data_IF_533098411427
#
_entry.id   IF_533098411427
#
_cell.length_a   1.000
_cell.length_b   1.000
_cell.length_c   1.000
_cell.angle_alpha   90.00
_cell.angle_beta   90.00
_cell.angle_gamma   90.00
#
_symmetry.space_group_name_H-M   'P 1'
#
loop_
_entity.id
_entity.type
_entity.pdbx_description
1 polymer ?
#
# COMPACT_ATOMS: atom_id res chain seq x y z
N UNK A 1 -25.75 8.02 18.03
CA UNK A 1 -26.24 6.72 17.90
C UNK A 1 -27.36 6.40 16.90
N UNK A 2 -27.15 6.10 15.68
CA UNK A 2 -28.17 5.21 14.78
C UNK A 2 -27.66 6.04 13.31
N UNK A 3 -26.64 5.79 12.84
CA UNK A 3 -26.76 5.88 10.85
C UNK A 3 -27.54 4.75 10.21
N UNK A 4 -28.00 3.65 10.62
CA UNK A 4 -28.62 2.67 10.11
C UNK A 4 -30.26 2.82 9.64
N UNK A 5 -31.00 3.60 10.51
CA UNK A 5 -31.97 3.58 10.65
C UNK A 5 -33.24 4.27 9.06
N UNK A 6 -32.25 5.07 8.01
CA UNK A 6 -32.91 5.83 7.31
C UNK A 6 -32.39 5.17 5.95
N UNK A 7 -31.50 3.65 6.36
CA UNK A 7 -30.79 3.13 4.42
C UNK A 7 -32.31 2.00 4.30
N UNK A 8 -33.27 2.28 4.30
CA UNK A 8 -34.37 1.37 4.58
C UNK A 8 -34.70 1.32 2.55
N UNK A 9 -33.51 0.96 1.51
CA UNK A 9 -34.33 0.60 0.32
C UNK A 9 -32.92 0.33 -0.29
N UNK A 10 -32.72 -1.23 0.01
CA UNK A 10 -31.55 -1.87 -0.69
C UNK A 10 -30.24 -2.77 -0.31
N UNK A 11 -30.87 -3.53 0.07
CA UNK A 11 -29.38 -4.64 0.35
C UNK A 11 -28.47 -4.37 1.58
N UNK A 12 -28.83 -5.75 2.34
CA UNK A 12 -27.84 -6.03 3.54
C UNK A 12 -26.83 -5.64 3.96
N UNK A 13 -26.95 -6.16 5.55
CA UNK A 13 -25.85 -5.79 6.64
C UNK A 13 -24.70 -5.43 6.20
N UNK A 14 -24.14 -6.05 4.86
CA UNK A 14 -22.84 -6.30 4.38
C UNK A 14 -22.51 -4.66 4.31
N UNK A 15 -23.25 -3.65 3.52
CA UNK A 15 -23.82 -2.08 3.18
C UNK A 15 -23.92 -1.15 4.49
N UNK A 16 -24.38 -1.74 5.71
CA UNK A 16 -23.94 -1.01 6.48
C UNK A 16 -22.82 -1.20 7.50
N UNK A 17 -22.31 -2.56 7.46
CA UNK A 17 -21.00 -2.95 8.32
C UNK A 17 -20.23 -1.81 7.35
N UNK A 18 -20.29 -2.22 6.26
CA UNK A 18 -18.88 -1.30 5.34
C UNK A 18 -19.05 0.10 5.36
N UNK A 19 -19.80 0.69 5.52
CA UNK A 19 -20.42 2.74 6.14
C UNK A 19 -20.05 2.75 7.66
N UNK A 20 -20.08 2.11 8.24
CA UNK A 20 -19.54 1.67 9.63
C UNK A 20 -18.22 2.00 9.42
N UNK A 21 -17.37 0.87 8.91
CA UNK A 21 -16.55 1.03 8.32
C UNK A 21 -15.74 2.65 8.11
N UNK A 22 -16.35 2.69 6.78
CA UNK A 22 -15.83 4.11 6.30
C UNK A 22 -16.11 5.42 7.26
N UNK A 23 -17.06 5.67 8.15
CA UNK A 23 -17.38 6.34 8.93
C UNK A 23 -16.28 6.54 10.10
N UNK A 24 -15.98 4.99 10.45
CA UNK A 24 -15.04 5.46 11.33
C UNK A 24 -13.39 5.61 11.09
N UNK A 25 -12.95 5.33 9.83
CA UNK A 25 -11.77 5.85 9.14
C UNK A 25 -11.88 6.89 8.99
N UNK A 26 -13.03 7.63 8.31
CA UNK A 26 -12.95 9.13 8.56
C UNK A 26 -13.06 10.03 9.59
N UNK A 27 -13.78 9.42 10.18
CA UNK A 27 -13.63 9.95 11.90
C UNK A 27 -12.72 10.04 12.64
N UNK A 28 -11.54 8.73 12.55
CA UNK A 28 -10.34 8.65 13.10
C UNK A 28 -8.92 9.80 12.12
N UNK A 29 -9.70 9.88 10.99
CA UNK A 29 -9.14 10.69 9.56
C UNK A 29 -9.08 12.07 10.00
N UNK A 30 -10.14 12.79 10.39
CA UNK A 30 -10.39 13.91 11.31
C UNK A 30 -9.52 14.08 12.66
N UNK A 31 -9.69 13.24 13.57
CA UNK A 31 -8.77 13.36 14.87
C UNK A 31 -7.53 13.46 14.58
N UNK A 32 -7.04 12.81 13.52
CA UNK A 32 -5.62 13.01 12.69
C UNK A 32 -5.19 14.57 12.57
N UNK A 33 -6.02 14.63 11.64
CA UNK A 33 -5.66 16.28 11.01
C UNK A 33 -6.16 17.37 11.81
N UNK A 34 -6.94 17.32 13.03
CA UNK A 34 -7.45 18.44 14.37
C UNK A 34 -5.55 18.33 14.93
N UNK A 35 -4.52 17.60 14.73
CA UNK A 35 -3.72 17.68 15.48
C UNK A 35 -2.64 18.78 15.14
N UNK A 36 -2.33 19.66 16.26
CA UNK A 36 -1.35 20.55 15.46
C UNK A 36 -0.08 20.02 14.91
N UNK A 37 0.29 18.49 14.82
CA UNK A 37 1.73 18.21 14.33
C UNK A 37 0.98 17.69 12.67
N UNK A 38 0.10 17.68 12.78
CA UNK A 38 -0.41 17.38 10.89
C UNK A 38 -0.42 18.89 10.10
N UNK A 39 -1.00 19.89 10.98
CA UNK A 39 -1.03 21.27 10.21
C UNK A 39 0.63 21.80 10.40
N UNK A 40 1.48 21.28 11.01
CA UNK A 40 2.66 21.92 10.69
C UNK A 40 3.46 21.08 9.93
N UNK A 41 3.21 19.83 9.49
CA UNK A 41 3.82 19.13 8.36
C UNK A 41 3.14 19.74 7.53
N UNK A 42 1.98 19.67 7.15
CA UNK A 42 1.19 20.35 6.22
C UNK A 42 1.73 21.60 5.34
N UNK A 43 1.70 22.47 6.23
CA UNK A 43 2.10 24.18 6.33
C UNK A 43 3.44 24.05 5.71
N UNK A 44 4.35 23.26 6.11
CA UNK A 44 5.52 23.72 5.93
C UNK A 44 5.86 22.74 4.93
N UNK A 45 6.48 23.72 3.74
CA UNK A 45 6.72 23.22 1.96
C UNK A 45 8.50 22.31 2.45
N UNK A 46 9.09 22.87 3.42
CA UNK A 46 9.95 21.94 3.82
C UNK A 46 10.18 20.38 4.04
N UNK A 47 9.44 20.81 5.33
CA UNK A 47 9.44 19.54 6.05
C UNK A 47 8.42 18.56 5.08
N UNK A 48 7.54 18.79 4.56
CA UNK A 48 6.65 17.59 3.47
C UNK A 48 7.70 17.67 2.26
N UNK A 49 7.97 18.37 1.44
CA UNK A 49 9.24 18.03 0.44
C UNK A 49 9.98 17.05 1.05
N UNK A 50 10.84 17.15 2.16
CA UNK A 50 11.75 16.20 2.63
C UNK A 50 11.40 14.70 2.80
N UNK A 51 9.98 14.99 3.71
CA UNK A 51 9.67 13.33 3.86
C UNK A 51 8.99 12.87 2.76
N UNK A 52 8.75 13.58 1.86
CA UNK A 52 8.30 12.98 0.87
C UNK A 52 9.57 12.24 -0.23
N UNK A 53 10.32 13.02 -0.36
CA UNK A 53 12.05 12.92 -0.86
C UNK A 53 12.36 11.78 -0.38
N UNK A 54 12.65 11.65 1.19
CA UNK A 54 13.06 10.59 1.29
C UNK A 54 12.28 9.38 1.67
N UNK A 55 11.18 9.47 1.31
CA UNK A 55 10.15 8.34 1.25
C UNK A 55 10.39 7.90 -0.29
N UNK A 56 10.65 8.26 -1.23
CA UNK A 56 10.50 8.30 -2.73
C UNK A 56 12.32 7.67 -2.79
N UNK A 57 13.34 7.97 -2.24
CA UNK A 57 14.32 7.48 -2.38
C UNK A 57 14.55 6.31 -1.82
N UNK A 58 13.97 6.42 -0.26
CA UNK A 58 14.30 5.19 0.50
C UNK A 58 13.17 3.56 -0.57
N UNK A 59 12.37 4.46 -1.00
CA UNK A 59 10.69 3.28 -2.27
C UNK A 59 12.02 2.52 -3.41
N UNK A 60 12.85 3.19 -4.02
CA UNK A 60 13.45 3.35 -5.15
C UNK A 60 14.91 2.30 -4.51
N UNK A 61 15.32 2.35 -3.39
CA UNK A 61 16.23 1.68 -2.64
C UNK A 61 16.54 -0.17 -2.66
N UNK A 62 14.85 0.18 -1.91
CA UNK A 62 14.00 -0.86 -1.52
C UNK A 62 14.35 -1.67 -2.61
N UNK A 63 13.06 -0.96 -3.84
CA UNK A 63 12.68 -1.99 -4.50
C UNK A 63 13.49 -2.40 -5.70
N UNK A 64 15.05 -1.42 -5.69
CA UNK A 64 16.01 -1.82 -6.38
C UNK A 64 17.08 -3.53 -6.08
N UNK A 65 16.63 -3.46 -4.54
CA UNK A 65 17.50 -4.98 -3.92
C UNK A 65 16.25 -5.81 -4.21
N UNK A 66 15.05 -5.84 -3.86
CA UNK A 66 13.59 -6.43 -4.05
C UNK A 66 13.82 -6.70 -5.56
N UNK A 67 13.91 -6.06 -6.75
CA UNK A 67 14.02 -6.91 -8.12
C UNK A 67 15.25 -7.77 -8.40
N UNK A 68 16.57 -7.12 -7.63
CA UNK A 68 17.49 -8.04 -7.67
C UNK A 68 17.22 -9.49 -7.17
N UNK A 69 16.79 -9.58 -6.01
CA UNK A 69 16.08 -11.23 -5.19
C UNK A 69 15.27 -11.75 -5.94
N UNK A 70 14.26 -11.08 -6.73
CA UNK A 70 12.85 -11.11 -7.57
C UNK A 70 13.88 -12.07 -9.16
N UNK A 71 14.62 -11.26 -9.81
CA UNK A 71 14.71 -11.62 -10.76
C UNK A 71 16.09 -12.89 -11.44
N UNK A 72 16.71 -12.85 -9.72
CA UNK A 72 17.57 -13.95 -9.23
C UNK A 72 16.32 -15.17 -9.34
N UNK A 73 15.57 -15.18 -8.69
CA UNK A 73 14.69 -16.00 -8.32
C UNK A 73 13.46 -16.49 -9.67
N UNK A 74 13.42 -16.12 -10.45
CA UNK A 74 13.20 -15.96 -12.11
C UNK A 74 13.82 -16.67 -13.05
N UNK A 75 15.00 -16.57 -12.14
CA UNK A 75 16.34 -17.55 -13.06
C UNK A 75 16.65 -16.18 -14.08
N UNK A 76 16.31 -15.14 -14.39
CA UNK A 76 16.68 -14.30 -14.98
C UNK A 76 18.22 -13.55 -14.88
N UNK A 77 18.65 -12.76 -13.58
CA UNK A 77 19.80 -12.48 -13.33
C UNK A 77 20.75 -13.40 -12.53
N UNK A 78 21.96 -13.37 -12.51
CA UNK A 78 23.19 -13.66 -11.88
C UNK A 78 23.05 -15.39 -11.32
N UNK A 79 22.35 -16.14 -12.68
CA UNK A 79 22.63 -17.95 -12.95
C UNK A 79 23.51 -17.97 -12.07
N UNK A 80 24.90 -18.13 -12.11
CA UNK A 80 25.88 -18.60 -11.19
C UNK A 80 26.26 -18.18 -9.72
N UNK A 81 25.16 -17.30 -9.37
CA UNK A 81 24.88 -16.87 -7.77
C UNK A 81 24.20 -17.70 -7.18
N UNK A 82 24.53 -18.13 -5.80
CA UNK A 82 23.75 -18.76 -5.08
C UNK A 82 22.59 -17.94 -4.64
N UNK A 83 21.27 -18.53 -4.68
CA UNK A 83 20.06 -17.70 -4.01
C UNK A 83 20.10 -17.25 -2.58
N UNK A 84 20.23 -17.72 -2.23
CA UNK A 84 20.97 -17.90 -0.25
C UNK A 84 21.60 -16.87 -0.11
N UNK A 85 22.95 -16.77 -0.93
CA UNK A 85 23.89 -15.69 -0.68
C UNK A 85 23.23 -13.97 -0.95
N UNK A 86 22.55 -13.94 -2.50
CA UNK A 86 22.16 -12.91 -2.42
C UNK A 86 20.82 -12.16 -1.00
N UNK A 87 20.30 -13.56 -1.12
CA UNK A 87 19.28 -13.07 0.07
C UNK A 87 19.26 -12.71 1.08
N UNK A 88 20.36 -13.19 1.88
CA UNK A 88 21.29 -12.98 2.98
C UNK A 88 22.27 -11.65 2.81
N UNK A 89 22.71 -11.72 2.05
CA UNK A 89 23.38 -10.00 1.99
C UNK A 89 22.34 -9.24 2.25
N UNK A 90 21.23 -9.15 1.30
CA UNK A 90 20.15 -8.13 0.83
C UNK A 90 19.10 -8.40 2.18
N UNK A 91 19.39 -8.84 2.99
CA UNK A 91 17.58 -9.01 4.13
C UNK A 91 18.02 -7.83 4.64
N UNK A 92 19.22 -7.38 5.30
CA UNK A 92 19.32 -6.19 6.46
C UNK A 92 19.22 -4.96 5.74
N UNK A 93 19.40 -5.05 4.35
CA UNK A 93 19.71 -3.06 4.09
C UNK A 93 17.86 -2.91 3.50
N UNK A 94 17.47 -3.97 3.40
CA UNK A 94 16.13 -4.07 2.80
C UNK A 94 15.46 -4.65 3.81
N UNK A 95 15.27 -4.62 4.61
CA UNK A 95 14.21 -4.59 6.30
C UNK A 95 14.51 -3.46 6.50
N UNK A 96 15.65 -2.41 6.92
CA UNK A 96 16.02 -1.08 6.99
C UNK A 96 14.88 -0.13 6.25
N UNK A 97 14.98 -0.51 4.90
CA UNK A 97 14.65 0.19 3.79
C UNK A 97 13.06 0.56 4.12
N UNK A 98 12.67 -1.10 4.20
CA UNK A 98 10.79 -1.09 4.59
C UNK A 98 10.79 -0.47 5.51
N UNK A 99 11.45 -0.57 6.74
CA UNK A 99 10.86 -0.16 7.91
C UNK A 99 11.00 1.67 7.69
N UNK A 100 11.98 2.46 6.88
CA UNK A 100 12.06 3.49 6.50
C UNK A 100 10.84 3.91 5.72
N UNK A 101 10.72 3.21 5.07
CA UNK A 101 9.46 3.72 3.69
C UNK A 101 8.37 3.36 4.66
N UNK A 102 8.20 2.63 5.31
CA UNK A 102 6.58 2.47 6.15
C UNK A 102 6.72 3.93 7.30
N UNK A 103 7.84 4.11 8.10
CA UNK A 103 7.60 5.50 8.79
C UNK A 103 7.62 6.68 7.91
N UNK A 104 8.43 6.57 6.70
CA UNK A 104 8.20 8.34 6.41
C UNK A 104 6.21 8.02 5.26
N UNK A 105 6.04 6.75 5.23
CA UNK A 105 4.35 6.44 4.65
C UNK A 105 3.72 7.48 5.62
N UNK A 106 3.83 6.45 6.46
CA UNK A 106 2.76 6.88 7.97
C UNK A 106 3.12 8.60 8.10
N UNK A 107 4.43 8.78 8.24
CA UNK A 107 4.24 10.52 8.02
C UNK A 107 3.23 11.45 7.13
N UNK A 108 3.53 11.01 5.68
CA UNK A 108 2.61 11.37 4.65
C UNK A 108 1.43 10.92 5.12
N UNK A 109 1.06 10.16 5.15
CA UNK A 109 -0.64 9.85 5.75
C UNK A 109 -0.50 10.91 6.88
N UNK A 110 -0.16 10.97 7.61
CA UNK A 110 -0.29 11.59 8.95
C UNK A 110 -0.68 13.55 8.49
N UNK A 111 0.10 13.74 7.22
CA UNK A 111 0.11 15.07 7.20
C UNK A 111 -1.22 15.46 6.68
N UNK A 112 -1.71 14.56 5.60
CA UNK A 112 -3.09 14.92 5.09
C UNK A 112 -4.13 14.04 5.28
N UNK A 113 -4.69 13.48 6.21
CA UNK A 113 -5.18 12.38 6.47
C UNK A 113 -6.43 12.11 5.71
N UNK A 114 -7.26 12.76 6.14
CA UNK A 114 -9.12 13.24 5.72
C UNK A 114 -8.59 12.55 4.18
N UNK A 115 -7.77 13.58 3.26
CA UNK A 115 -7.84 13.72 1.93
C UNK A 115 -7.40 11.93 1.48
N UNK A 116 -6.18 11.67 1.97
CA UNK A 116 -5.53 10.53 1.80
C UNK A 116 -6.65 8.75 1.77
N UNK A 117 -7.32 9.08 2.80
CA UNK A 117 -8.44 7.97 3.32
C UNK A 117 -9.53 8.22 2.42
N UNK A 118 -9.84 9.50 1.69
CA UNK A 118 -10.94 9.75 0.49
C UNK A 118 -10.78 9.71 -0.67
N UNK A 119 -9.27 8.74 -0.76
CA UNK A 119 -8.79 8.60 -2.16
C UNK A 119 -8.72 7.10 -2.36
N UNK A 120 -9.33 6.71 -3.33
CA UNK A 120 -9.48 5.26 -4.08
C UNK A 120 -7.79 4.89 -4.56
N UNK A 121 -6.82 5.62 -4.89
CA UNK A 121 -5.87 5.34 -5.27
C UNK A 121 -4.84 4.76 -4.16
N UNK A 122 -5.29 5.53 -3.04
CA UNK A 122 -4.49 5.02 -1.47
C UNK A 122 -5.18 3.63 -1.28
N UNK A 123 -6.69 3.54 -1.36
CA UNK A 123 -6.79 2.27 -0.87
C UNK A 123 -6.81 1.40 -1.52
N UNK A 124 -6.39 0.98 -2.68
CA UNK A 124 -5.91 0.24 -3.52
C UNK A 124 -4.65 0.14 -3.05
N UNK A 125 -3.59 1.18 -3.11
CA UNK A 125 -1.80 0.46 -2.30
C UNK A 125 -2.15 0.15 -1.44
N UNK A 126 -2.48 0.65 -0.42
CA UNK A 126 -3.00 -0.07 1.08
C UNK A 126 -3.11 -1.53 0.83
N UNK A 127 -4.41 -2.18 0.13
CA UNK A 127 -4.69 -3.52 -0.74
C UNK A 127 -3.21 -4.34 -1.32
N UNK A 128 -2.65 -3.67 -2.38
CA UNK A 128 -1.93 -4.61 -2.71
C UNK A 128 0.02 -4.16 -1.79
N UNK A 129 0.10 -3.34 -0.67
CA UNK A 129 0.97 -3.20 0.01
C UNK A 129 0.80 -4.44 0.89
N UNK A 130 -0.63 -4.59 1.43
CA UNK A 130 -0.88 -5.97 2.28
C UNK A 130 -0.49 -7.29 1.56
N UNK A 131 -0.78 -7.44 0.27
CA UNK A 131 -0.50 -8.52 -0.32
C UNK A 131 0.31 -8.89 -0.91
N UNK A 132 1.29 -7.52 -0.92
CA UNK A 132 2.55 -8.39 -1.02
C UNK A 132 3.07 -8.58 0.29
N UNK A 133 3.17 -8.03 1.59
CA UNK A 133 3.75 -8.21 2.34
C UNK A 133 3.56 -9.93 2.07
N UNK A 134 1.96 -10.32 2.50
CA UNK A 134 1.76 -11.53 2.43
C UNK A 134 2.22 -12.57 1.76
N UNK A 135 2.79 -12.13 0.52
CA UNK A 135 3.21 -12.84 -0.40
C UNK A 135 5.08 -12.97 -0.12
N UNK A 136 5.51 -11.74 0.62
CA UNK A 136 7.09 -11.71 0.87
C UNK A 136 7.00 -12.53 2.38
N UNK A 137 5.87 -12.94 3.02
CA UNK A 137 5.92 -14.06 4.58
C UNK A 137 6.31 -15.18 4.02
N UNK A 138 4.92 -15.59 2.72
CA UNK A 138 5.18 -16.54 2.30
C UNK A 138 5.97 -16.90 1.58
N UNK A 139 7.10 -16.09 0.65
CA UNK A 139 8.55 -16.60 0.31
C UNK A 139 9.55 -16.84 1.12
N UNK A 140 9.19 -15.84 1.48
CA UNK A 140 10.68 -15.99 2.70
C UNK A 140 10.54 -17.65 3.50
N UNK A 141 8.86 -18.11 3.90
CA UNK A 141 8.86 -19.47 4.52
C UNK A 141 9.41 -20.58 3.26
N UNK A 142 8.61 -20.34 2.04
CA UNK A 142 8.97 -21.66 1.47
C UNK A 142 10.43 -21.39 1.04
N UNK A 143 11.28 -20.20 0.93
CA UNK A 143 12.62 -20.07 0.92
C UNK A 143 13.10 -21.24 1.40
N UNK A 144 12.62 -20.86 2.69
CA UNK A 144 13.82 -21.10 4.30
C UNK A 144 13.44 -22.85 4.37
N UNK A 145 12.67 -23.48 3.93
CA UNK A 145 11.88 -24.61 3.59
C UNK A 145 12.63 -25.57 2.65
N UNK A 146 13.13 -25.05 1.35
CA UNK A 146 13.62 -25.29 0.21
C UNK A 146 14.80 -25.19 -0.73
N UNK A 147 15.46 -24.00 -0.07
CA UNK A 147 16.55 -23.49 -0.22
C UNK A 147 17.53 -24.31 -0.38
N UNK A 148 17.94 -25.34 0.33
CA UNK A 148 18.74 -26.35 0.50
C UNK A 148 18.72 -27.31 -0.81
N UNK A 149 17.78 -27.22 -1.22
CA UNK A 149 17.59 -28.30 -2.66
C UNK A 149 17.99 -27.72 -4.00
N UNK A 150 17.92 -26.23 -3.85
CA UNK A 150 17.96 -25.84 -5.78
C UNK A 150 18.88 -24.33 -5.40
N UNK A 151 19.52 -24.53 -4.06
CA UNK A 151 20.44 -22.76 -3.81
C UNK A 151 21.46 -22.30 -5.22
N UNK A 152 21.60 -23.45 -5.83
CA UNK A 152 22.85 -23.63 -7.17
C UNK A 152 22.23 -23.67 -8.38
N UNK A 153 20.97 -23.78 -8.21
CA UNK A 153 20.31 -24.45 -9.74
C UNK A 153 19.92 -22.51 -10.49
N UNK A 154 20.57 -22.90 -11.72
CA UNK A 154 20.53 -21.64 -12.33
C UNK A 154 18.78 -21.16 -12.39
N UNK A 155 17.98 -22.11 -12.04
CA UNK A 155 16.89 -21.91 -12.04
C UNK A 155 16.31 -22.34 -11.19
N UNK A 156 15.41 -21.98 -10.11
CA UNK A 156 14.80 -22.78 -8.98
C UNK A 156 13.36 -23.01 -9.16
N UNK A 157 12.65 -23.85 -8.42
CA UNK A 157 11.80 -24.60 -8.59
C UNK A 157 10.64 -23.36 -9.42
N UNK A 158 9.03 -23.64 -10.10
CA UNK A 158 7.80 -23.07 -10.32
C UNK A 158 7.41 -22.43 -9.51
N UNK A 159 7.62 -22.91 -8.07
CA UNK A 159 6.62 -22.24 -7.54
C UNK A 159 7.25 -21.31 -6.26
N UNK A 160 8.63 -20.78 -6.22
CA UNK A 160 9.33 -20.14 -6.03
C UNK A 160 9.36 -18.87 -7.10
N UNK A 161 9.27 -19.41 -8.38
CA UNK A 161 9.65 -18.36 -9.44
C UNK A 161 8.04 -17.41 -9.45
N UNK A 162 6.92 -18.41 -9.46
CA UNK A 162 5.51 -17.52 -9.68
C UNK A 162 5.61 -17.15 -8.24
N UNK A 163 6.18 -16.92 -7.11
CA UNK A 163 6.37 -16.34 -6.01
C UNK A 163 6.95 -14.71 -6.33
N UNK A 164 8.14 -14.90 -7.21
CA UNK A 164 9.11 -13.39 -7.62
C UNK A 164 8.05 -13.26 -8.38
N UNK A 165 7.09 -13.68 -9.63
CA UNK A 165 6.63 -12.84 -10.78
C UNK A 165 5.44 -12.01 -9.72
N UNK A 166 4.80 -12.61 -8.97
CA UNK A 166 3.50 -12.06 -8.06
C UNK A 166 3.90 -10.76 -6.84
N UNK A 167 5.41 -10.76 -6.62
CA UNK A 167 6.02 -9.94 -6.03
C UNK A 167 6.15 -8.64 -6.83
N UNK A 168 7.13 -8.98 -8.11
CA UNK A 168 7.17 -8.07 -8.84
C UNK A 168 5.99 -7.24 -9.62
N UNK A 169 4.81 -7.70 -9.66
CA UNK A 169 3.37 -7.19 -10.14
C UNK A 169 2.80 -6.86 -9.33
N UNK A 170 2.94 -6.73 -7.77
CA UNK A 170 2.06 -6.15 -6.65
C UNK A 170 3.08 -4.97 -6.66
N UNK A 171 4.66 -4.93 -6.19
CA UNK A 171 5.38 -3.56 -6.05
C UNK A 171 5.29 -2.88 -6.84
N UNK A 172 4.86 -3.57 -8.56
CA UNK A 172 4.35 -2.22 -10.11
C UNK A 172 3.47 -1.74 -9.38
N UNK A 173 2.42 -2.48 -9.15
CA UNK A 173 1.03 -1.90 -9.00
C UNK A 173 0.88 -0.87 -7.42
N UNK A 174 2.21 -1.13 -6.79
CA UNK A 174 2.16 -0.15 -5.55
C UNK A 174 2.80 1.47 -6.04
N UNK A 175 3.89 0.88 -6.64
CA UNK A 175 4.25 2.60 -7.54
C UNK A 175 3.50 3.46 -8.60
N UNK A 176 2.75 2.32 -9.49
CA UNK A 176 1.96 2.68 -9.87
C UNK A 176 0.88 3.42 -9.33
N UNK A 177 0.11 2.75 -8.45
CA UNK A 177 -1.02 3.77 -7.43
C UNK A 177 -0.18 4.56 -7.00
N UNK A 178 0.78 4.39 -6.35
CA UNK A 178 1.74 5.78 -5.47
C UNK A 178 1.77 6.78 -6.10
N UNK A 179 2.03 6.65 -7.52
CA UNK A 179 2.30 8.17 -8.39
C UNK A 179 1.12 8.30 -9.08
N UNK A 180 0.04 7.49 -9.14
CA UNK A 180 -1.60 7.84 -9.27
C UNK A 180 -1.92 9.10 -8.55
N UNK A 181 -1.71 8.78 -7.30
CA UNK A 181 -2.71 9.54 -6.03
C UNK A 181 -1.39 10.82 -6.09
N UNK A 182 -0.77 11.30 -7.03
CA UNK A 182 0.23 12.57 -6.85
C UNK A 182 -0.61 13.54 -8.10
N UNK A 183 -1.20 12.58 -8.75
CA UNK A 183 -2.14 13.45 -9.78
C UNK A 183 -3.47 13.44 -8.86
N UNK A 184 -3.78 12.59 -8.68
CA UNK A 184 -5.54 12.15 -8.78
C UNK A 184 -5.85 11.50 -7.06
N UNK A 185 -6.01 12.74 -6.31
CA UNK A 185 -5.93 12.05 -4.81
C UNK A 185 -7.12 12.52 -3.87
N UNK A 186 -7.95 13.33 -4.93
CA UNK A 186 -9.20 13.26 -4.08
C UNK A 186 -10.21 13.08 -5.01
N UNK A 187 -11.27 12.06 -4.19
CA UNK A 187 -12.19 11.37 -5.37
C UNK A 187 -13.55 12.39 -5.15
N UNK A 188 -13.97 12.97 -3.97
CA UNK A 188 -15.11 12.79 -3.47
C UNK A 188 -15.74 14.33 -4.20
N UNK A 189 -15.01 15.26 -4.75
CA UNK A 189 -15.22 16.15 -5.68
C UNK A 189 -15.69 16.03 -6.76
N UNK A 190 -15.67 14.80 -7.50
CA UNK A 190 -15.65 14.50 -8.77
C UNK A 190 -17.03 13.48 -8.74
N UNK A 191 -18.10 13.95 -9.81
CA UNK A 191 -19.01 13.08 -10.44
C UNK A 191 -18.59 11.58 -10.57
N UNK A 192 -18.65 10.74 -9.02
CA UNK A 192 -18.76 9.72 -9.97
C UNK A 192 -19.87 8.74 -9.65
N UNK A 193 -19.89 7.48 -10.51
CA UNK A 193 -20.63 6.51 -9.88
C UNK A 193 -20.69 6.39 -8.25
N UNK A 194 -21.95 5.81 -7.84
CA UNK A 194 -22.38 5.71 -6.39
C UNK A 194 -21.01 4.54 -5.81
N UNK A 195 -21.03 3.35 -6.46
CA UNK A 195 -20.12 2.50 -6.20
C UNK A 195 -18.43 2.92 -6.15
N UNK A 196 -18.32 3.92 -6.87
CA UNK A 196 -17.19 4.42 -6.33
C UNK A 196 -16.57 5.47 -5.66
N UNK A 197 -17.82 6.34 -4.87
CA UNK A 197 -17.76 6.77 -4.12
C UNK A 197 -18.10 5.88 -2.58
N UNK A 198 -18.15 4.71 -2.69
CA UNK A 198 -18.19 3.98 -1.73
C UNK A 198 -17.17 3.47 -1.97
N UNK A 199 -16.34 3.15 -2.71
CA UNK A 199 -15.04 2.61 -2.60
C UNK A 199 -13.94 3.86 -2.39
N UNK A 200 -14.09 4.88 -2.68
CA UNK A 200 -13.15 5.87 -2.28
C UNK A 200 -13.73 6.73 -0.66
N UNK A 201 -14.46 6.24 -0.13
CA UNK A 201 -15.17 6.52 1.44
C UNK A 201 -15.84 7.99 1.20
N UNK A 202 -16.14 8.37 0.53
CA UNK A 202 -16.95 9.29 0.27
C UNK A 202 -18.40 9.47 0.90
N UNK A 203 -18.00 9.73 2.64
CA UNK A 203 -19.24 9.51 3.29
C UNK A 203 -20.36 10.42 3.71
N UNK A 204 -19.25 11.87 3.38
CA UNK A 204 -20.66 13.03 3.28
C UNK A 204 -21.47 13.42 1.96
N UNK A 205 -20.43 12.82 0.35
CA UNK A 205 -21.33 13.25 -0.16
C UNK A 205 -21.91 11.84 -0.80
N UNK A 206 -22.24 11.09 -0.23
CA UNK A 206 -23.39 10.04 -0.29
C UNK A 206 -24.88 9.73 0.18
N UNK A 207 -24.61 10.86 1.65
CA UNK A 207 -25.36 11.33 2.62
C UNK A 207 -26.06 12.01 2.11
N UNK A 208 -25.66 13.17 1.02
CA UNK A 208 -26.06 14.27 0.54
C UNK A 208 -26.76 13.92 -0.68
N UNK A 209 -26.35 12.39 -1.44
CA UNK A 209 -27.12 12.02 -2.75
C UNK A 209 -28.47 11.26 -1.85
N UNK A 210 -28.43 10.73 -0.87
CA UNK A 210 -29.90 9.49 -0.33
C UNK A 210 -30.60 10.60 0.25
N UNK A 211 -30.31 12.11 0.69
CA UNK A 211 -31.30 13.06 0.81
C UNK A 211 -32.14 13.78 -0.27
N UNK A 212 -31.69 13.16 -1.62
CA UNK A 212 -32.39 14.29 -2.83
C UNK A 212 -33.27 12.96 -3.20
#
# INVERSE_FOLDING_TARGET
>A
LAPCDNFKRTNTDEDCHSSMLNEWLLSLARFLDAQNWSTQIHESIYLYAWIETTHVLTLMVFLGMLFVIDLRMLGLAFPNVRASVIAERLDKPMMIGLALMVITGVLLYYAIPVRTTQSLWFRIKIMLFVFAAINAFAFRARMQASVGSWDTDPKPPRHIRMGAAVSILLWAGVVVTGRTIAYDWFDCHKELPYAMYWAAGCVDEMAALASE
#
